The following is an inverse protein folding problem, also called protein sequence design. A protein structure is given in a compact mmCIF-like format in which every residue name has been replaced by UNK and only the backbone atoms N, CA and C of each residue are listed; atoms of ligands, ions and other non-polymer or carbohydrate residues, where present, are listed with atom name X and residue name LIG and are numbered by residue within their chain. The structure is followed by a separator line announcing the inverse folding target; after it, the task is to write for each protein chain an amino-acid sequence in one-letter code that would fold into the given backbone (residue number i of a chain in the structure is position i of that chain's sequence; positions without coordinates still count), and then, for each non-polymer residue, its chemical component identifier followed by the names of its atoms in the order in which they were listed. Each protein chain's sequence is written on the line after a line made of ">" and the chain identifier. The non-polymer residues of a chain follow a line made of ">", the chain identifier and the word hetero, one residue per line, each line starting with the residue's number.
data_IF_948557101608
#
_entry.id   IF_948557101608
#
_cell.length_a   1.000
_cell.length_b   1.000
_cell.length_c   1.000
_cell.angle_alpha   90.00
_cell.angle_beta   90.00
_cell.angle_gamma   90.00
#
_symmetry.space_group_name_H-M   'P 1'
#
loop_
_entity.id
_entity.type
_entity.pdbx_description
1 polymer ?
#
# COMPACT_ATOMS: atom_id res chain seq x y z
N UNK A 1 12.51 -2.35 -3.31
CA UNK A 1 12.67 -2.92 -1.44
C UNK A 1 11.22 -2.42 -0.52
N UNK A 2 10.59 -2.87 -0.10
CA UNK A 2 9.44 -2.82 0.23
C UNK A 2 10.24 -3.07 2.10
N UNK A 3 9.31 -1.56 3.16
CA UNK A 3 9.96 -1.76 3.93
C UNK A 3 8.71 -1.86 5.27
N UNK A 4 8.27 -2.64 5.71
CA UNK A 4 7.13 -2.13 6.67
C UNK A 4 7.36 -1.80 8.12
N UNK A 5 7.54 -1.32 9.04
CA UNK A 5 7.76 -0.14 9.97
C UNK A 5 6.73 -0.30 11.00
N UNK A 6 6.60 -0.47 12.31
CA UNK A 6 5.79 -0.63 13.63
C UNK A 6 6.53 0.59 14.36
N UNK A 7 5.20 1.45 14.34
CA UNK A 7 5.96 2.82 14.73
C UNK A 7 5.86 2.83 16.24
N UNK A 8 5.26 1.97 17.12
CA UNK A 8 5.39 1.98 18.27
C UNK A 8 6.36 0.75 19.28
N UNK A 9 6.66 -0.12 18.16
CA UNK A 9 7.69 -1.25 18.13
C UNK A 9 9.34 -0.40 18.10
N UNK A 10 9.12 0.02 17.04
CA UNK A 10 10.31 0.58 15.87
C UNK A 10 11.16 -0.60 14.97
N UNK A 11 10.03 -1.81 14.76
CA UNK A 11 10.90 -2.70 14.43
C UNK A 11 10.38 -2.35 12.85
N UNK A 12 11.29 -2.79 12.09
CA UNK A 12 11.05 -2.96 10.25
C UNK A 12 11.40 -4.20 10.00
N UNK A 13 11.09 -4.32 9.00
CA UNK A 13 10.91 -5.91 8.51
C UNK A 13 10.87 -5.52 6.72
N UNK A 14 11.95 -5.88 6.32
CA UNK A 14 11.58 -6.12 4.53
C UNK A 14 10.67 -7.24 4.35
N UNK A 15 9.70 -6.93 3.40
CA UNK A 15 9.14 -7.68 2.78
C UNK A 15 9.25 -8.06 1.44
N UNK A 16 9.32 -9.14 0.82
CA UNK A 16 9.24 -9.75 -0.69
C UNK A 16 8.36 -9.52 -1.25
N UNK A 17 8.65 -9.24 -2.53
CA UNK A 17 7.65 -9.22 -3.40
C UNK A 17 7.26 -9.82 -4.69
N UNK A 18 6.62 -10.65 -4.76
CA UNK A 18 6.07 -11.65 -5.70
C UNK A 18 5.46 -11.33 -6.96
N UNK A 19 6.27 -12.21 -8.00
CA UNK A 19 6.11 -11.33 -9.32
C UNK A 19 4.68 -11.22 -9.68
N UNK A 20 3.89 -11.86 -9.11
CA UNK A 20 2.62 -12.02 -9.63
C UNK A 20 1.46 -12.41 -8.31
N UNK A 21 1.30 -11.25 -7.99
CA UNK A 21 0.07 -11.63 -6.57
C UNK A 21 -0.88 -11.53 -7.39
N UNK A 22 -2.16 -12.74 -6.91
CA UNK A 22 -3.08 -12.93 -6.56
C UNK A 22 -3.35 -12.08 -4.92
N UNK A 23 -4.32 -11.14 -5.60
CA UNK A 23 -4.76 -9.87 -4.47
C UNK A 23 -5.14 -10.79 -3.41
N UNK A 24 -5.54 -10.61 -2.34
CA UNK A 24 -5.53 -11.43 -1.14
C UNK A 24 -6.39 -11.58 -0.78
N UNK A 25 -7.39 -11.38 -1.66
CA UNK A 25 -8.81 -10.80 -1.50
C UNK A 25 -10.02 -11.27 -3.03
N UNK A 26 -11.41 -10.93 -2.81
CA UNK A 26 -12.15 -11.87 -3.87
C UNK A 26 -12.73 -10.64 -4.43
N UNK A 27 -12.60 -10.00 -5.86
CA UNK A 27 -13.46 -8.98 -6.71
C UNK A 27 -14.32 -8.63 -5.63
N UNK A 28 -15.37 -9.18 -5.27
CA UNK A 28 -16.70 -8.93 -4.14
C UNK A 28 -16.79 -8.69 -3.40
N UNK A 29 -15.91 -8.48 -2.56
CA UNK A 29 -15.33 -8.17 -1.26
C UNK A 29 -14.03 -6.94 -0.59
N UNK A 30 -13.31 -6.60 -2.02
CA UNK A 30 -12.44 -6.01 -1.93
C UNK A 30 -13.06 -4.47 -2.81
N UNK A 31 -12.51 -3.23 -1.80
CA UNK A 31 -12.55 -2.48 -2.22
C UNK A 31 -11.39 -1.92 -2.99
N UNK A 32 -11.46 -0.72 -3.86
CA UNK A 32 -10.12 -0.63 -4.42
C UNK A 32 -10.44 0.82 -4.91
N UNK A 33 -9.59 1.35 -4.33
CA UNK A 33 -8.93 3.24 -4.79
C UNK A 33 -7.47 3.18 -5.54
N UNK A 34 -8.16 4.27 -6.86
CA UNK A 34 -7.05 4.62 -7.84
C UNK A 34 -6.46 5.64 -7.02
N UNK A 35 -5.01 5.93 -6.78
CA UNK A 35 -4.75 7.01 -6.58
C UNK A 35 -3.20 7.90 -7.13
N UNK A 36 -3.45 8.79 -7.44
CA UNK A 36 -2.95 9.47 -8.32
C UNK A 36 -1.75 10.63 -8.23
N UNK A 37 -2.91 11.27 -6.64
CA UNK A 37 -1.57 11.91 -6.21
C UNK A 37 -2.10 11.68 -4.29
N UNK A 38 -0.92 11.99 -3.31
CA UNK A 38 -1.02 11.93 -2.17
C UNK A 38 -2.49 12.14 -1.76
N UNK A 39 -3.44 11.77 -0.76
CA UNK A 39 -5.03 11.77 -0.28
C UNK A 39 -5.47 10.62 0.96
N UNK A 40 -6.21 11.12 1.62
CA UNK A 40 -6.78 10.25 2.19
C UNK A 40 -7.85 9.40 2.11
N UNK A 41 -7.97 8.41 2.18
CA UNK A 41 -9.22 7.22 1.81
C UNK A 41 -9.49 6.96 3.09
N UNK A 42 -11.42 7.79 2.91
CA UNK A 42 -12.20 6.85 4.23
C UNK A 42 -12.57 5.59 3.86
N UNK A 43 -12.12 4.54 4.78
CA UNK A 43 -12.62 3.02 4.52
C UNK A 43 -13.42 2.63 5.64
N UNK A 44 -13.24 3.01 6.79
CA UNK A 44 -14.47 2.75 7.92
C UNK A 44 -13.25 1.79 8.47
N UNK A 45 -14.17 0.61 9.51
CA UNK A 45 -13.08 -0.13 9.94
C UNK A 45 -12.21 -1.05 8.81
N UNK A 46 -10.87 -1.24 8.40
CA UNK A 46 -10.75 -1.89 7.47
C UNK A 46 -9.40 -3.03 7.36
N UNK A 47 -8.96 -3.77 6.47
CA UNK A 47 -8.65 -4.96 6.37
C UNK A 47 -7.71 -4.32 5.27
N UNK A 48 -6.11 -3.30 5.03
CA UNK A 48 -5.38 -3.40 3.60
C UNK A 48 -5.38 -5.24 3.18
N UNK A 49 -5.41 -5.31 1.99
CA UNK A 49 -4.95 -6.76 1.53
C UNK A 49 -3.64 -6.55 0.43
N UNK A 50 -3.67 -5.28 0.01
CA UNK A 50 -2.56 -5.24 -1.37
C UNK A 50 -2.81 -4.04 -1.88
N UNK A 51 -1.38 -3.25 -2.66
CA UNK A 51 -1.60 -2.26 -3.22
C UNK A 51 -0.53 -2.93 -4.07
N UNK A 52 -0.69 -1.82 -5.67
CA UNK A 52 0.04 -2.11 -6.55
C UNK A 52 0.22 -0.54 -7.06
N UNK A 53 1.72 -0.59 -6.94
CA UNK A 53 2.61 0.71 -7.16
C UNK A 53 2.81 0.56 -8.69
N UNK A 54 2.32 1.61 -9.93
CA UNK A 54 3.04 1.75 -10.70
C UNK A 54 4.16 3.09 -11.07
N UNK A 55 5.41 2.85 -11.49
CA UNK A 55 6.08 3.46 -11.62
C UNK A 55 6.33 4.47 -13.27
N UNK A 56 6.22 5.69 -12.75
CA UNK A 56 5.54 6.56 -14.46
C UNK A 56 6.86 6.65 -15.00
N UNK A 57 8.47 7.60 -14.42
CA UNK A 57 9.01 8.01 -15.00
C UNK A 57 10.36 6.96 -14.52
N UNK A 58 10.99 7.00 -13.32
CA UNK A 58 12.37 6.60 -12.82
C UNK A 58 12.09 5.61 -11.73
N UNK A 59 11.39 6.78 -10.64
CA UNK A 59 11.09 6.46 -9.10
C UNK A 59 10.08 6.47 -8.81
N UNK A 60 9.57 5.83 -7.98
CA UNK A 60 8.13 6.22 -7.14
C UNK A 60 8.52 6.02 -5.61
N UNK A 61 7.93 6.29 -4.86
CA UNK A 61 7.67 6.31 -3.81
C UNK A 61 6.35 6.20 -2.81
N UNK A 62 5.76 5.06 -2.20
CA UNK A 62 4.58 5.10 -1.72
C UNK A 62 4.74 5.27 -0.22
N UNK A 63 3.83 5.89 0.47
CA UNK A 63 3.95 5.50 2.11
C UNK A 63 2.54 5.15 1.99
N UNK A 64 2.28 4.12 3.08
CA UNK A 64 0.56 3.94 3.57
C UNK A 64 0.41 4.10 5.21
N UNK A 65 0.29 4.93 5.84
CA UNK A 65 -0.46 5.16 7.31
C UNK A 65 -1.69 4.62 7.34
N UNK A 66 -1.96 3.80 7.99
CA UNK A 66 -3.09 2.75 8.91
C UNK A 66 -2.95 3.49 10.00
N UNK A 67 -3.85 4.62 10.60
CA UNK A 67 -3.16 5.04 12.06
C UNK A 67 -1.88 5.19 12.60
N UNK A 68 -1.27 5.67 13.75
CA UNK A 68 -0.55 6.27 14.41
C UNK A 68 0.61 5.20 14.19
N UNK A 69 0.28 3.73 14.32
CA UNK A 69 1.05 2.63 14.48
C UNK A 69 1.63 2.12 13.45
N UNK A 70 0.79 1.73 12.65
CA UNK A 70 1.76 0.98 11.44
C UNK A 70 1.74 2.22 10.05
N UNK A 71 3.32 1.80 9.61
CA UNK A 71 3.43 2.59 8.16
C UNK A 71 4.08 1.27 7.35
N UNK A 72 3.52 1.75 6.33
CA UNK A 72 3.77 0.81 5.27
C UNK A 72 4.83 2.00 3.60
N UNK A 73 6.40 1.62 3.76
CA UNK A 73 6.83 2.55 3.09
C UNK A 73 7.41 1.43 2.06
N UNK A 74 7.52 2.00 0.53
CA UNK A 74 8.19 1.16 0.10
C UNK A 74 8.62 2.30 -1.52
N UNK A 75 9.87 1.88 -1.56
CA UNK A 75 10.45 2.78 -3.13
C UNK A 75 10.70 1.59 -4.05
N UNK A 76 10.52 2.52 -5.29
CA UNK A 76 10.79 1.21 -6.60
C UNK A 76 11.15 2.51 -7.46
N UNK A 77 11.93 1.23 -8.60
CA UNK A 77 12.68 2.19 -9.82
C UNK A 77 11.38 1.46 -10.77
N UNK A 78 11.82 2.59 -11.80
CA UNK A 78 11.00 1.61 -13.44
C UNK A 78 12.13 0.64 -14.13
N UNK A 79 10.47 -0.76 -14.54
CA UNK A 79 11.15 -1.56 -14.93
C UNK A 79 10.45 -2.69 -13.85
N UNK A 80 9.83 -2.32 -12.52
CA UNK A 80 9.59 -3.16 -11.93
C UNK A 80 8.44 -3.12 -11.77
N UNK A 81 7.43 -4.34 -11.64
CA UNK A 81 5.79 -4.58 -11.51
C UNK A 81 5.57 -5.51 -10.02
N UNK A 82 5.54 -4.88 -8.92
CA UNK A 82 5.02 -5.41 -7.79
C UNK A 82 3.57 -5.38 -7.45
N UNK A 83 3.03 -6.36 -7.42
CA UNK A 83 1.66 -6.64 -6.68
C UNK A 83 2.30 -6.95 -4.97
N UNK A 84 1.49 -5.92 -4.00
CA UNK A 84 2.43 -6.44 -2.53
C UNK A 84 1.24 -7.38 -2.08
N UNK A 85 1.56 -8.24 -1.57
CA UNK A 85 1.23 -9.50 -0.53
C UNK A 85 1.05 -8.66 0.96
N UNK A 86 0.07 -7.10 1.34
CA UNK A 86 0.53 -6.84 2.42
C UNK A 86 -0.11 -7.51 3.88
N UNK A 87 0.30 -8.02 4.55
CA UNK A 87 -0.17 -8.58 5.61
C UNK A 87 -1.23 -7.73 6.31
N UNK A 88 -2.48 -8.57 6.77
CA UNK A 88 -3.67 -8.11 7.40
C UNK A 88 -3.10 -6.48 8.29
N UNK A 89 -3.34 -5.29 7.95
CA UNK A 89 -3.38 -4.04 8.43
C UNK A 89 -4.66 -3.54 8.79
N UNK A 90 -4.70 -3.49 9.97
CA UNK A 90 -5.89 -2.87 10.38
C UNK A 90 -6.19 -1.49 10.45
N UNK A 91 -7.09 -0.95 9.30
CA UNK A 91 -7.14 0.63 9.40
C UNK A 91 -8.62 0.69 9.89
N UNK A 92 -8.37 1.76 11.65
CA UNK A 92 -9.39 1.79 12.25
C UNK A 92 -10.56 2.77 11.58
N UNK A 93 -10.61 3.53 10.50
CA UNK A 93 -11.25 4.23 10.07
C UNK A 93 -11.03 5.08 8.24
N UNK A 94 -9.65 5.37 8.78
CA UNK A 94 -9.14 5.80 7.55
C UNK A 94 -7.53 5.67 6.62
N UNK A 95 -6.98 5.86 5.90
CA UNK A 95 -5.75 5.42 5.29
C UNK A 95 -5.10 6.15 4.51
N UNK A 96 -3.73 6.85 5.18
CA UNK A 96 -2.88 7.89 4.30
C UNK A 96 -2.40 7.29 3.47
N UNK A 97 -2.44 7.91 2.32
CA UNK A 97 -1.98 7.84 1.16
C UNK A 97 -1.01 8.64 0.37
N UNK A 98 0.77 8.93 0.87
CA UNK A 98 1.58 9.73 0.14
C UNK A 98 2.18 8.73 -0.83
N UNK A 99 1.83 9.55 -1.90
CA UNK A 99 2.39 8.91 -3.44
C UNK A 99 3.72 10.04 -4.19
N UNK A 100 5.18 9.89 -4.24
CA UNK A 100 6.15 10.95 -5.19
C UNK A 100 6.35 10.35 -5.93
N UNK A 101 6.68 10.43 -7.21
CA UNK A 101 7.30 10.03 -8.14
C UNK A 101 6.57 11.07 -9.82
N UNK A 102 7.16 10.96 -10.53
CA UNK A 102 6.35 11.50 -11.55
C UNK A 102 5.95 10.69 -12.54
N UNK A 103 4.53 10.81 -12.68
CA UNK A 103 3.43 9.94 -13.52
C UNK A 103 3.57 8.88 -12.62
N UNK A 104 3.58 8.59 -11.22
CA UNK A 104 3.56 7.38 -10.77
C UNK A 104 2.27 7.42 -10.08
N UNK A 105 1.25 6.28 -10.35
CA UNK A 105 -0.05 5.94 -10.14
C UNK A 105 0.09 4.69 -8.59
N UNK A 106 -0.76 4.64 -7.80
CA UNK A 106 -0.86 3.27 -7.10
C UNK A 106 -2.51 2.90 -6.97
N UNK A 107 -2.89 1.35 -6.71
CA UNK A 107 -4.18 0.81 -6.48
C UNK A 107 -3.76 0.81 -5.14
N UNK A 108 -4.74 0.90 -4.19
CA UNK A 108 -4.76 0.45 -2.99
C UNK A 108 -5.93 -0.23 -2.42
N UNK A 109 -6.07 -1.60 -1.98
CA UNK A 109 -7.00 -2.70 -2.10
C UNK A 109 -6.97 -2.95 -0.56
N UNK A 110 -8.66 -2.86 -0.22
CA UNK A 110 -8.72 -2.96 1.22
C UNK A 110 -9.86 -3.49 1.33
N UNK A 111 -10.58 -4.73 2.62
CA UNK A 111 -11.73 -5.49 2.81
C UNK A 111 -12.54 -4.37 3.77
N UNK A 112 -13.40 -4.33 3.92
CA UNK A 112 -14.54 -3.09 4.96
C UNK A 112 -14.45 -4.48 6.08
N UNK A 113 -14.17 -4.13 7.28
CA UNK A 113 -14.83 -5.04 8.92
C UNK A 113 -15.70 -4.55 9.09
#
# INVERSE_FOLDING_TARGET
>A
MITAADRKTKQSKELICVPSGALLCSPEECFSRHVTASEVINTGECRLVGVILNVGSEVATLTIESNAEVVLRTKMTSGSRPVFPTLPIYCPGHLTVTLTGAGADAVVYWIPM
#
